data_IF_764408876471
#
_entry.id   IF_764408876471
#
_cell.length_a   1.000
_cell.length_b   1.000
_cell.length_c   1.000
_cell.angle_alpha   90.00
_cell.angle_beta   90.00
_cell.angle_gamma   90.00
#
_symmetry.space_group_name_H-M   'P 1'
#
loop_
_entity.id
_entity.type
_entity.pdbx_description
1 polymer ?
#
# COMPACT_ATOMS: atom_id res chain seq x y z
N UNK A 1 -1.03 -58.04 -30.69
CA UNK A 1 -0.68 -57.00 -29.84
C UNK A 1 0.43 -56.93 -28.50
N UNK A 2 1.72 -56.60 -28.93
CA UNK A 2 2.65 -57.52 -27.83
C UNK A 2 2.58 -55.85 -27.36
N UNK A 3 2.01 -55.85 -26.24
CA UNK A 3 2.50 -54.75 -24.82
C UNK A 3 3.51 -55.07 -24.30
N UNK A 4 4.81 -54.19 -24.25
CA UNK A 4 6.06 -54.17 -24.16
C UNK A 4 6.50 -54.43 -22.18
N UNK A 5 7.07 -55.26 -22.00
CA UNK A 5 7.24 -55.50 -20.74
C UNK A 5 7.81 -54.24 -19.96
N UNK A 6 8.64 -53.03 -20.74
CA UNK A 6 8.95 -51.92 -20.36
C UNK A 6 8.45 -51.02 -20.14
N UNK A 7 7.29 -51.42 -20.83
CA UNK A 7 6.20 -50.26 -20.70
C UNK A 7 5.55 -50.09 -19.62
N UNK A 8 4.87 -51.77 -19.00
CA UNK A 8 4.52 -52.28 -17.77
C UNK A 8 5.45 -51.81 -16.72
N UNK A 9 6.73 -52.24 -16.70
CA UNK A 9 7.87 -51.43 -15.74
C UNK A 9 7.57 -50.07 -15.17
N UNK A 10 7.99 -48.87 -15.73
CA UNK A 10 8.22 -47.74 -16.71
C UNK A 10 6.95 -47.39 -15.40
N UNK A 11 5.49 -48.27 -16.19
CA UNK A 11 3.99 -47.71 -15.68
C UNK A 11 4.08 -47.36 -14.10
N UNK A 12 4.02 -49.00 -13.38
CA UNK A 12 4.48 -49.25 -12.21
C UNK A 12 5.26 -48.64 -11.39
N UNK A 13 6.78 -48.22 -12.12
CA UNK A 13 7.78 -47.50 -11.42
C UNK A 13 6.74 -45.76 -11.33
N UNK A 14 6.32 -45.17 -12.03
CA UNK A 14 5.48 -44.30 -11.96
C UNK A 14 4.57 -44.09 -11.17
N UNK A 15 3.21 -45.18 -11.16
CA UNK A 15 2.38 -45.32 -10.20
C UNK A 15 2.92 -45.17 -8.96
N UNK A 16 4.09 -46.15 -8.78
CA UNK A 16 4.32 -46.18 -7.00
C UNK A 16 5.09 -44.81 -6.90
N UNK A 17 5.96 -44.27 -7.31
CA UNK A 17 5.79 -42.74 -7.26
C UNK A 17 5.02 -41.74 -6.85
N UNK A 18 3.58 -41.95 -7.61
CA UNK A 18 2.66 -40.94 -7.73
C UNK A 18 2.11 -41.26 -6.42
N UNK A 19 2.02 -42.64 -5.71
CA UNK A 19 1.53 -43.29 -4.45
C UNK A 19 2.41 -42.30 -3.53
N UNK A 20 3.79 -42.67 -3.68
CA UNK A 20 4.53 -41.66 -2.34
C UNK A 20 4.29 -40.62 -2.67
N UNK A 21 3.75 -39.64 -3.47
CA UNK A 21 3.82 -38.69 -3.73
C UNK A 21 3.22 -37.96 -2.97
N UNK A 22 1.58 -38.75 -3.15
CA UNK A 22 0.58 -38.03 -2.95
C UNK A 22 0.17 -38.85 -1.35
N UNK A 23 1.21 -39.86 -1.05
CA UNK A 23 1.28 -40.20 0.72
C UNK A 23 1.56 -38.61 1.47
N UNK A 24 3.25 -38.35 0.70
CA UNK A 24 3.86 -37.47 1.27
C UNK A 24 2.75 -35.91 1.11
N UNK A 25 1.97 -35.06 0.54
CA UNK A 25 1.10 -34.80 0.19
C UNK A 25 -0.11 -34.99 1.26
N UNK A 26 -0.15 -35.49 1.48
CA UNK A 26 -1.35 -36.16 2.02
C UNK A 26 -1.11 -36.04 3.98
N UNK A 27 0.06 -36.43 4.22
CA UNK A 27 0.71 -36.00 5.63
C UNK A 27 0.87 -34.14 5.63
N UNK A 28 1.47 -33.76 4.65
CA UNK A 28 1.69 -32.61 4.53
C UNK A 28 0.45 -31.85 5.16
N UNK A 29 -0.64 -31.73 4.32
CA UNK A 29 -1.60 -31.31 4.79
C UNK A 29 -2.09 -31.50 5.86
N UNK A 30 -1.89 -32.71 6.27
CA UNK A 30 -2.30 -33.25 8.16
C UNK A 30 -1.97 -32.12 8.80
N UNK A 31 -0.15 -32.02 8.79
CA UNK A 31 0.31 -31.26 9.65
C UNK A 31 -0.11 -29.78 9.06
N UNK A 32 0.32 -28.87 8.26
CA UNK A 32 -0.64 -27.97 8.17
C UNK A 32 -1.55 -27.82 9.04
N UNK A 33 -2.74 -28.49 8.76
CA UNK A 33 -4.00 -28.23 9.75
C UNK A 33 -3.79 -28.46 11.03
N UNK A 34 -2.85 -29.28 11.16
CA UNK A 34 -2.77 -29.57 12.96
C UNK A 34 -2.16 -28.74 13.66
N UNK A 35 -0.67 -28.06 12.71
CA UNK A 35 0.26 -27.07 13.48
C UNK A 35 -0.05 -26.18 12.98
N UNK A 36 -0.93 -25.33 11.69
CA UNK A 36 -0.99 -23.66 11.43
C UNK A 36 -2.54 -23.53 11.23
N UNK A 37 -3.44 -24.15 10.92
CA UNK A 37 -5.04 -23.84 11.14
C UNK A 37 -5.38 -24.40 12.11
N UNK A 38 -5.55 -24.80 13.39
CA UNK A 38 -6.10 -25.56 14.64
C UNK A 38 -5.46 -24.25 15.30
N UNK A 39 -3.85 -23.92 15.42
CA UNK A 39 -4.06 -22.75 16.07
C UNK A 39 -4.31 -21.25 15.81
N UNK A 40 -4.75 -21.23 14.95
CA UNK A 40 -5.58 -20.33 14.11
C UNK A 40 -6.84 -20.28 14.34
N UNK A 41 -7.18 -20.96 14.41
CA UNK A 41 -9.10 -21.26 14.65
C UNK A 41 -9.20 -20.38 16.23
N UNK A 42 -8.17 -20.93 16.93
CA UNK A 42 -8.34 -20.66 18.72
C UNK A 42 -7.81 -19.38 18.70
N UNK A 43 -6.86 -18.93 18.17
CA UNK A 43 -5.75 -17.44 18.30
C UNK A 43 -4.64 -17.65 19.16
N UNK A 44 -4.12 -19.03 19.22
CA UNK A 44 -2.91 -19.39 19.79
C UNK A 44 -1.81 -19.47 18.71
N UNK A 45 -0.50 -19.36 19.08
CA UNK A 45 0.27 -19.41 18.44
C UNK A 45 1.33 -20.51 18.87
N UNK A 46 2.14 -21.14 18.29
CA UNK A 46 2.85 -22.33 18.93
C UNK A 46 4.63 -21.89 18.65
N UNK A 47 4.40 -20.61 18.68
CA UNK A 47 6.04 -19.82 18.76
C UNK A 47 6.67 -20.57 17.29
N UNK A 48 6.37 -21.20 16.74
CA UNK A 48 7.04 -21.08 15.51
C UNK A 48 7.37 -20.33 14.37
N UNK A 49 6.52 -19.27 14.36
CA UNK A 49 6.57 -18.27 13.54
C UNK A 49 7.47 -16.42 14.19
N UNK A 50 7.07 -16.87 15.55
CA UNK A 50 8.25 -16.08 16.78
C UNK A 50 9.44 -16.59 16.77
N UNK A 51 9.99 -17.88 16.46
CA UNK A 51 10.84 -18.74 15.84
C UNK A 51 11.90 -17.87 15.10
N UNK A 52 11.29 -18.24 14.15
CA UNK A 52 11.55 -17.22 12.30
C UNK A 52 11.80 -15.98 12.18
N UNK A 53 10.68 -15.22 12.85
CA UNK A 53 11.07 -13.83 12.98
C UNK A 53 12.26 -13.53 13.89
N UNK A 54 12.53 -14.22 14.71
CA UNK A 54 14.16 -13.97 15.56
C UNK A 54 15.15 -14.40 14.16
N UNK A 55 15.09 -15.38 13.83
CA UNK A 55 15.95 -16.51 12.83
C UNK A 55 16.32 -15.23 12.01
N UNK A 56 14.82 -14.97 11.32
CA UNK A 56 15.17 -13.87 10.46
C UNK A 56 15.78 -12.55 10.48
N UNK A 57 15.45 -11.71 11.74
CA UNK A 57 16.12 -10.52 11.73
C UNK A 57 17.44 -10.36 12.21
N UNK A 58 17.61 -10.97 12.76
CA UNK A 58 19.22 -11.60 13.06
C UNK A 58 20.25 -11.64 11.47
N UNK A 59 19.28 -12.41 10.76
CA UNK A 59 20.00 -12.50 9.78
C UNK A 59 20.19 -11.43 8.46
N UNK A 60 18.95 -10.55 8.62
CA UNK A 60 18.72 -9.42 7.84
C UNK A 60 19.72 -8.28 7.93
N UNK A 61 20.06 -8.20 10.22
CA UNK A 61 21.01 -7.42 10.64
C UNK A 61 22.05 -7.75 10.24
N UNK A 62 22.60 -8.76 10.03
CA UNK A 62 23.65 -9.47 9.58
C UNK A 62 24.42 -9.32 8.08
N UNK A 63 23.54 -9.35 7.71
CA UNK A 63 23.27 -8.86 6.32
C UNK A 63 23.71 -7.15 6.08
N UNK A 64 22.78 -6.28 6.73
CA UNK A 64 23.02 -5.15 6.74
C UNK A 64 24.17 -4.50 6.82
N UNK A 65 24.59 -4.55 7.90
CA UNK A 65 25.87 -4.59 8.55
C UNK A 65 26.80 -4.38 7.38
N UNK A 66 27.30 -6.33 6.82
CA UNK A 66 28.10 -6.41 5.83
C UNK A 66 28.12 -5.42 4.90
N UNK A 67 27.18 -4.75 4.25
CA UNK A 67 26.67 -4.16 3.64
C UNK A 67 27.00 -2.60 3.23
N UNK A 68 26.74 -1.87 4.55
CA UNK A 68 27.17 -0.91 5.19
C UNK A 68 28.26 -1.19 5.31
N UNK A 69 29.52 -1.74 5.74
CA UNK A 69 31.33 -1.96 5.34
C UNK A 69 31.76 -1.66 4.61
N UNK A 70 30.92 -1.99 3.56
CA UNK A 70 31.68 -2.29 2.40
C UNK A 70 31.30 -1.14 1.73
N UNK A 71 30.06 -0.55 1.86
CA UNK A 71 29.46 0.98 1.43
C UNK A 71 30.49 2.20 1.89
N UNK A 72 30.94 1.67 3.23
CA UNK A 72 31.46 2.43 3.86
C UNK A 72 32.86 3.01 3.04
N UNK A 73 33.40 1.67 2.74
CA UNK A 73 34.73 1.40 2.27
C UNK A 73 35.03 2.26 0.78
N UNK A 74 33.76 1.81 0.02
CA UNK A 74 33.79 2.80 -1.41
C UNK A 74 33.45 3.97 -1.04
N UNK A 75 32.61 4.70 -0.20
CA UNK A 75 32.16 6.16 0.13
C UNK A 75 33.48 6.89 0.72
N UNK A 76 34.68 6.13 1.31
CA UNK A 76 35.99 6.33 1.84
C UNK A 76 37.01 6.69 0.38
N UNK A 77 36.45 6.16 -0.55
CA UNK A 77 37.37 6.67 -2.02
C UNK A 77 36.59 7.25 -3.00
N UNK A 78 35.53 7.34 -2.86
CA UNK A 78 34.71 8.17 -3.67
C UNK A 78 34.46 9.58 -3.12
N UNK A 79 34.16 10.45 -1.60
CA UNK A 79 34.53 11.07 -1.20
C UNK A 79 35.60 12.23 -1.17
N UNK A 80 36.39 11.68 -1.99
CA UNK A 80 37.57 12.46 -2.48
C UNK A 80 36.83 13.82 -4.17
N UNK A 81 36.14 13.13 -4.39
CA UNK A 81 35.42 14.18 -5.51
C UNK A 81 34.07 14.76 -5.72
N UNK A 82 33.51 15.18 -4.67
CA UNK A 82 32.59 15.56 -5.12
C UNK A 82 31.69 16.80 -3.43
N UNK A 83 31.86 18.01 -3.56
CA UNK A 83 31.31 19.16 -2.78
C UNK A 83 29.87 19.31 -3.35
N UNK A 84 29.11 19.68 -2.73
CA UNK A 84 27.65 20.53 -3.44
C UNK A 84 26.52 19.92 -2.99
N UNK A 85 25.64 20.29 -1.77
CA UNK A 85 23.91 20.27 -1.91
C UNK A 85 23.60 20.90 -2.70
N UNK A 86 22.60 20.49 -3.88
CA UNK A 86 21.71 21.55 -4.23
C UNK A 86 20.94 22.56 -3.58
N UNK A 87 20.84 23.75 -3.25
CA UNK A 87 20.43 24.42 -1.83
C UNK A 87 19.40 25.40 -3.45
N UNK A 88 17.94 25.08 -3.08
CA UNK A 88 16.79 25.69 -3.95
C UNK A 88 17.04 27.11 -3.40
N UNK A 89 16.63 27.60 -4.46
CA UNK A 89 16.21 29.50 -4.59
C UNK A 89 14.59 29.45 -4.46
N UNK A 90 14.37 29.86 -3.23
CA UNK A 90 12.76 30.33 -3.52
C UNK A 90 12.51 31.65 -4.32
N UNK A 91 13.08 32.20 -5.08
CA UNK A 91 12.82 33.36 -5.74
C UNK A 91 11.67 33.08 -6.99
N UNK A 92 11.30 34.63 -7.18
CA UNK A 92 9.92 34.00 -8.28
C UNK A 92 10.80 33.57 -9.64
N UNK A 93 9.87 33.18 -10.65
CA UNK A 93 9.93 33.08 -11.74
C UNK A 93 10.82 34.08 -12.68
N UNK A 94 10.08 35.31 -12.43
CA UNK A 94 10.55 36.26 -12.68
C UNK A 94 12.23 36.83 -12.25
N UNK A 95 12.02 36.91 -11.25
CA UNK A 95 13.46 36.91 -10.72
C UNK A 95 14.33 36.05 -10.89
N UNK A 96 14.08 34.77 -11.10
CA UNK A 96 15.37 33.42 -11.40
C UNK A 96 15.68 33.84 -13.22
N UNK A 97 15.05 34.39 -13.63
CA UNK A 97 15.28 34.17 -15.39
C UNK A 97 16.18 36.08 -15.24
N UNK A 98 15.45 36.56 -14.59
CA UNK A 98 16.12 38.01 -14.46
C UNK A 98 17.23 38.20 -14.24
N UNK A 99 18.00 37.38 -13.13
CA UNK A 99 19.17 37.37 -13.07
C UNK A 99 20.24 36.41 -13.91
N UNK A 100 19.44 35.23 -14.43
CA UNK A 100 19.78 34.76 -15.88
C UNK A 100 20.29 35.58 -16.78
N UNK A 101 19.33 36.44 -17.24
CA UNK A 101 19.62 37.34 -18.28
C UNK A 101 20.48 39.03 -18.08
N UNK A 102 20.88 39.03 -16.84
CA UNK A 102 21.53 40.41 -15.73
C UNK A 102 22.77 40.78 -16.67
N UNK A 103 23.89 39.93 -17.65
CA UNK A 103 24.65 40.66 -18.24
C UNK A 103 24.43 40.59 -19.77
N UNK A 104 23.02 40.77 -20.23
CA UNK A 104 22.53 40.71 -21.83
C UNK A 104 22.06 41.92 -21.65
N UNK A 105 22.15 42.90 -23.05
CA UNK A 105 21.19 44.04 -23.00
C UNK A 105 19.96 43.82 -23.26
N UNK A 106 19.12 44.35 -22.70
CA UNK A 106 17.11 43.66 -23.23
C UNK A 106 17.36 44.64 -24.61
N UNK A 107 17.45 43.83 -25.84
CA UNK A 107 16.86 43.71 -27.42
C UNK A 107 15.68 45.01 -27.07
N UNK A 108 15.92 46.35 -28.16
CA UNK A 108 14.79 47.68 -28.41
C UNK A 108 13.77 46.82 -29.19
N UNK A 109 13.33 45.64 -29.57
CA UNK A 109 12.45 45.31 -30.66
C UNK A 109 12.50 43.70 -30.11
N UNK A 110 11.25 43.35 -30.41
CA UNK A 110 10.90 42.01 -29.71
C UNK A 110 11.25 41.47 -28.19
N UNK A 111 10.60 40.84 -28.12
CA UNK A 111 10.13 40.17 -27.02
C UNK A 111 11.67 39.39 -25.67
N UNK A 112 11.75 39.45 -24.45
CA UNK A 112 12.39 39.18 -23.70
C UNK A 112 12.93 37.53 -23.62
N UNK A 113 12.95 37.04 -24.27
CA UNK A 113 13.43 35.19 -24.55
C UNK A 113 14.17 35.23 -25.09
N UNK A 114 14.85 34.43 -23.97
CA UNK A 114 16.47 33.78 -24.22
C UNK A 114 16.47 32.37 -24.18
N UNK A 115 17.53 31.82 -24.72
CA UNK A 115 17.94 30.44 -25.11
C UNK A 115 18.41 29.70 -23.53
N UNK A 116 19.25 31.00 -22.95
CA UNK A 116 19.27 30.54 -21.14
C UNK A 116 18.26 30.59 -20.41
N UNK A 117 16.75 30.89 -21.36
CA UNK A 117 15.76 30.52 -19.89
C UNK A 117 15.51 28.90 -19.71
N UNK A 118 16.19 28.31 -20.95
CA UNK A 118 15.75 26.92 -20.79
C UNK A 118 16.37 26.27 -19.73
N UNK A 119 17.65 26.80 -18.85
CA UNK A 119 18.86 26.38 -17.87
C UNK A 119 17.86 26.74 -16.59
N UNK A 120 16.74 27.39 -16.45
CA UNK A 120 16.55 27.44 -15.17
C UNK A 120 15.02 26.93 -15.37
N UNK A 121 14.22 26.37 -16.37
CA UNK A 121 13.18 25.15 -16.16
C UNK A 121 14.12 24.27 -16.32
N UNK A 122 15.20 23.58 -16.79
CA UNK A 122 16.03 22.17 -16.62
C UNK A 122 16.39 22.21 -15.18
N UNK A 123 16.91 23.01 -14.79
CA UNK A 123 16.84 22.82 -13.27
C UNK A 123 15.62 22.91 -12.52
N UNK A 124 14.34 23.68 -12.71
CA UNK A 124 13.23 23.71 -12.01
C UNK A 124 12.82 22.62 -12.02
N UNK A 125 12.99 21.99 -13.03
CA UNK A 125 12.36 20.46 -13.90
C UNK A 125 12.82 19.23 -12.79
N UNK A 126 14.24 19.72 -12.57
CA UNK A 126 15.15 18.87 -11.73
C UNK A 126 14.67 18.94 -10.13
N UNK A 127 15.09 19.47 -9.62
CA UNK A 127 14.47 20.08 -8.37
C UNK A 127 12.76 19.82 -7.93
N UNK A 128 11.75 19.79 -8.83
CA UNK A 128 10.68 19.96 -8.63
C UNK A 128 10.51 18.14 -8.84
N UNK A 129 11.69 17.20 -9.63
CA UNK A 129 11.64 16.13 -9.41
C UNK A 129 12.31 14.84 -8.51
N UNK A 130 13.34 15.62 -7.62
CA UNK A 130 14.02 15.55 -6.53
C UNK A 130 13.43 15.79 -5.25
N UNK A 131 12.58 16.51 -5.04
CA UNK A 131 11.67 17.45 -4.06
C UNK A 131 9.79 16.99 -4.15
N UNK A 132 10.02 15.85 -5.25
CA UNK A 132 8.45 15.48 -5.62
C UNK A 132 8.06 14.61 -4.30
N UNK A 133 7.11 15.14 -3.34
CA UNK A 133 6.82 14.94 -2.22
C UNK A 133 5.35 13.82 -2.29
N UNK A 134 5.31 13.93 -3.74
CA UNK A 134 3.39 12.93 -3.44
C UNK A 134 3.44 12.18 -4.39
N UNK A 135 3.91 11.95 -5.57
CA UNK A 135 4.35 10.87 -6.87
C UNK A 135 5.00 9.64 -6.29
N UNK A 136 6.12 10.19 -5.59
CA UNK A 136 7.44 9.38 -4.90
C UNK A 136 6.32 7.83 -4.07
N UNK A 137 5.11 8.63 -3.08
CA UNK A 137 4.56 7.87 -2.15
C UNK A 137 3.39 7.11 -3.48
N UNK A 138 3.29 6.99 -4.78
CA UNK A 138 2.92 5.44 -5.50
C UNK A 138 3.95 4.87 -6.05
N UNK A 139 5.09 5.35 -5.21
CA UNK A 139 6.23 4.18 -5.77
C UNK A 139 6.44 3.02 -4.16
N UNK A 140 7.04 2.31 -4.55
CA UNK A 140 7.49 1.26 -3.14
C UNK A 140 8.47 2.06 -2.55
N UNK A 141 8.30 2.01 -1.08
CA UNK A 141 9.39 2.85 -0.18
C UNK A 141 10.74 2.16 -0.33
N UNK A 142 11.91 3.13 -0.80
CA UNK A 142 13.16 2.65 -1.39
C UNK A 142 13.73 2.64 0.46
N UNK A 143 14.24 1.49 0.48
CA UNK A 143 14.92 1.17 2.19
C UNK A 143 16.47 1.71 2.09
N UNK A 144 16.84 1.83 2.76
CA UNK A 144 18.49 2.00 3.28
C UNK A 144 19.04 1.10 3.96
N UNK A 145 18.17 -0.27 4.18
CA UNK A 145 19.11 -1.46 4.53
C UNK A 145 18.60 -2.32 3.36
N UNK A 146 19.15 -3.03 2.98
CA UNK A 146 18.96 -4.49 1.86
C UNK A 146 18.23 -5.46 2.53
N UNK A 147 16.99 -5.71 2.21
CA UNK A 147 16.40 -6.85 2.77
C UNK A 147 16.04 -8.34 1.79
N UNK A 148 17.34 -8.04 1.11
CA UNK A 148 17.78 -9.44 0.06
C UNK A 148 16.81 -9.66 -0.96
N UNK A 149 15.89 -8.71 -0.90
CA UNK A 149 15.04 -8.94 -1.95
C UNK A 149 15.02 -7.74 -3.42
N UNK A 150 15.65 -8.15 -3.76
CA UNK A 150 16.15 -7.69 -5.54
C UNK A 150 14.63 -6.77 -6.08
N UNK A 151 13.56 -6.62 -5.72
CA UNK A 151 12.78 -6.05 -6.46
C UNK A 151 12.32 -4.86 -5.43
N UNK A 152 12.84 -4.44 -4.67
CA UNK A 152 13.00 -3.54 -3.58
C UNK A 152 14.48 -2.56 -3.21
N UNK A 153 14.95 -3.37 -4.37
CA UNK A 153 16.15 -2.12 -4.20
C UNK A 153 16.67 -2.37 -6.04
N UNK A 154 16.60 -1.04 -6.33
CA UNK A 154 17.24 -0.46 -7.83
C UNK A 154 18.31 -0.63 -8.10
N UNK A 155 19.61 -0.75 -7.00
CA UNK A 155 21.09 -0.72 -7.43
C UNK A 155 21.28 -1.78 -6.81
N UNK A 156 20.82 -2.98 -7.71
CA UNK A 156 21.89 -4.90 -7.34
C UNK A 156 23.31 -4.53 -7.87
N UNK A 157 23.53 -4.00 -7.28
CA UNK A 157 25.46 -4.01 -7.88
C UNK A 157 25.70 -5.23 -6.74
N UNK A 158 26.79 -6.33 -7.23
CA UNK A 158 27.39 -7.25 -7.02
C UNK A 158 28.31 -7.12 -5.69
N UNK A 159 27.97 -7.37 -4.05
CA UNK A 159 28.28 -6.44 -3.25
C UNK A 159 29.58 -7.49 -2.58
N UNK A 160 29.11 -9.03 -2.33
CA UNK A 160 30.23 -9.75 -2.06
C UNK A 160 29.18 -11.46 -2.21
N UNK A 161 30.63 -12.40 -2.83
CA UNK A 161 30.18 -13.56 -3.06
C UNK A 161 29.24 -14.33 -1.81
N UNK A 162 29.94 -14.09 -0.29
CA UNK A 162 28.95 -14.47 0.89
C UNK A 162 27.42 -13.98 0.86
N UNK A 163 26.78 -13.07 0.54
CA UNK A 163 25.75 -12.50 0.69
C UNK A 163 25.19 -12.76 -0.89
N UNK A 164 25.96 -13.37 -2.00
CA UNK A 164 25.57 -13.78 -3.43
C UNK A 164 24.37 -15.40 -2.61
N UNK A 165 25.29 -15.91 -1.97
CA UNK A 165 25.01 -17.21 -1.42
C UNK A 165 23.67 -16.76 -0.46
N UNK A 166 23.80 -15.91 0.15
CA UNK A 166 22.62 -15.40 1.11
C UNK A 166 21.80 -15.33 0.93
N UNK A 167 20.94 -14.49 -0.25
CA UNK A 167 20.38 -14.36 -1.21
C UNK A 167 19.97 -15.34 -2.12
N UNK A 168 20.93 -16.28 -3.06
CA UNK A 168 20.40 -17.60 -3.52
C UNK A 168 19.67 -18.64 -2.84
N UNK A 169 20.35 -18.63 -1.24
CA UNK A 169 19.48 -19.64 -0.14
C UNK A 169 18.33 -19.07 0.27
N UNK A 170 17.93 -17.85 0.31
CA UNK A 170 17.07 -16.98 0.51
C UNK A 170 16.02 -17.00 -0.73
N UNK A 171 16.25 -16.94 -1.82
CA UNK A 171 15.67 -17.46 -2.88
C UNK A 171 14.54 -18.99 -3.09
N UNK A 172 15.67 -19.67 -2.51
CA UNK A 172 15.00 -20.95 -2.32
C UNK A 172 13.96 -20.99 -0.95
N UNK A 173 14.56 -20.93 -0.53
CA UNK A 173 13.53 -20.69 0.88
C UNK A 173 12.14 -20.29 0.78
N UNK A 174 12.55 -18.74 -0.04
CA UNK A 174 11.51 -18.23 -0.48
C UNK A 174 10.23 -18.67 -1.09
N UNK A 175 10.90 -19.29 -2.46
CA UNK A 175 9.93 -19.84 -3.66
C UNK A 175 9.64 -21.35 -3.48
N UNK A 176 10.72 -22.39 -3.09
CA UNK A 176 10.67 -23.72 -2.74
C UNK A 176 9.89 -24.13 -1.47
N UNK A 177 9.65 -23.36 -0.46
CA UNK A 177 9.31 -23.65 0.77
C UNK A 177 8.10 -22.89 1.45
N UNK A 178 8.22 -21.47 2.02
CA UNK A 178 7.47 -20.25 2.23
C UNK A 178 6.37 -20.00 1.05
N UNK A 179 6.49 -20.05 -0.37
CA UNK A 179 5.69 -20.03 -1.53
C UNK A 179 3.94 -21.11 -1.12
N UNK A 180 4.74 -22.21 -1.83
CA UNK A 180 4.02 -23.39 -1.61
C UNK A 180 3.06 -23.24 -0.08
N UNK A 181 3.18 -23.11 0.89
CA UNK A 181 3.11 -23.68 2.09
C UNK A 181 2.10 -22.04 2.25
N UNK A 182 2.42 -20.78 1.85
CA UNK A 182 1.61 -20.05 1.63
C UNK A 182 0.44 -19.83 0.88
N UNK A 183 0.53 -20.35 -0.26
CA UNK A 183 -0.91 -20.46 -1.35
C UNK A 183 -1.36 -21.54 -0.92
N UNK A 184 -1.13 -22.55 -0.30
CA UNK A 184 -1.78 -23.78 0.59
C UNK A 184 -2.86 -23.22 1.33
N UNK A 185 -2.27 -22.22 2.48
CA UNK A 185 -3.02 -21.91 3.72
C UNK A 185 -3.96 -21.05 3.32
N UNK A 186 -3.12 -20.23 2.09
CA UNK A 186 -4.21 -18.88 1.66
C UNK A 186 -5.59 -19.64 0.97
N UNK A 187 -5.51 -20.54 0.45
CA UNK A 187 -5.98 -21.55 -0.47
C UNK A 187 -7.09 -21.91 0.55
N UNK A 188 -6.71 -22.88 1.59
CA UNK A 188 -7.56 -23.05 2.77
C UNK A 188 -8.45 -22.15 3.42
N UNK A 189 -8.24 -21.12 3.58
CA UNK A 189 -8.60 -19.92 4.20
C UNK A 189 -9.84 -19.19 3.52
N UNK A 190 -9.29 -19.20 1.60
CA UNK A 190 -10.05 -18.47 1.20
C UNK A 190 -11.83 -19.53 0.98
N UNK A 191 -11.09 -20.55 0.25
CA UNK A 191 -12.16 -21.70 0.38
C UNK A 191 -13.21 -22.22 1.94
N UNK A 192 -12.37 -21.88 2.99
CA UNK A 192 -13.13 -21.75 4.18
C UNK A 192 -13.92 -21.01 4.42
N UNK A 193 -13.83 -19.62 3.85
CA UNK A 193 -14.44 -18.10 4.34
C UNK A 193 -16.13 -18.50 2.88
N UNK A 194 -15.30 -19.10 1.90
CA UNK A 194 -16.65 -19.06 0.97
C UNK A 194 -17.84 -20.05 1.48
N UNK A 195 -17.35 -21.48 2.24
CA UNK A 195 -17.86 -22.15 2.40
C UNK A 195 -18.88 -21.82 3.86
N UNK A 196 -17.96 -21.28 4.98
CA UNK A 196 -18.37 -20.91 6.25
C UNK A 196 -19.46 -19.34 6.12
N UNK A 197 -19.70 -18.54 5.37
CA UNK A 197 -19.83 -17.85 5.39
C UNK A 197 -21.36 -17.87 4.14
N UNK A 198 -21.32 -18.80 3.61
CA UNK A 198 -22.39 -19.34 3.05
C UNK A 198 -23.26 -19.84 3.74
N UNK A 199 -22.56 -21.29 4.21
CA UNK A 199 -23.34 -22.10 5.42
C UNK A 199 -24.18 -21.19 6.10
N UNK A 200 -22.89 -19.85 7.05
CA UNK A 200 -24.15 -19.13 7.67
C UNK A 200 -25.00 -17.95 7.18
N UNK A 201 -25.10 -18.35 6.17
CA UNK A 201 -26.14 -17.12 5.07
C UNK A 201 -27.99 -18.09 5.27
N UNK A 202 -27.40 -19.25 5.60
CA UNK A 202 -28.82 -20.00 5.35
C UNK A 202 -29.04 -20.04 7.08
N UNK A 203 -28.61 -19.66 7.56
CA UNK A 203 -29.14 -19.37 9.02
C UNK A 203 -30.20 -18.28 9.03
N UNK A 204 -31.22 -18.41 9.96
CA UNK A 204 -32.40 -17.26 10.03
C UNK A 204 -31.46 -15.96 10.74
N UNK A 205 -31.92 -14.88 11.35
CA UNK A 205 -31.55 -13.30 11.12
C UNK A 205 -31.44 -13.71 13.16
N UNK A 206 -31.13 -13.99 13.42
CA UNK A 206 -30.75 -14.40 15.10
C UNK A 206 -29.72 -14.05 15.77
N UNK A 207 -29.11 -14.18 16.78
CA UNK A 207 -28.01 -14.01 17.36
C UNK A 207 -26.66 -14.53 17.52
N UNK A 208 -27.08 -16.07 17.36
CA UNK A 208 -25.87 -17.16 17.00
C UNK A 208 -25.47 -16.79 15.31
N UNK A 209 -26.46 -16.43 14.45
CA UNK A 209 -26.09 -16.11 13.09
C UNK A 209 -24.78 -14.97 13.11
N UNK A 210 -25.21 -14.15 13.78
CA UNK A 210 -24.13 -12.80 13.93
C UNK A 210 -23.59 -13.42 14.65
N UNK A 211 -23.01 -14.07 15.87
CA UNK A 211 -21.77 -14.39 16.35
C UNK A 211 -21.20 -15.54 15.58
N UNK A 212 -21.85 -16.47 15.16
CA UNK A 212 -20.89 -17.81 14.16
C UNK A 212 -20.52 -16.80 12.92
N UNK A 213 -20.87 -15.82 12.28
CA UNK A 213 -20.50 -14.81 11.00
C UNK A 213 -18.83 -14.35 11.62
N UNK A 214 -19.49 -13.56 12.72
CA UNK A 214 -17.96 -12.99 13.54
C UNK A 214 -16.71 -14.01 13.90
N UNK A 215 -17.50 -15.56 13.99
CA UNK A 215 -16.04 -16.49 14.27
C UNK A 215 -15.79 -16.54 12.66
N UNK A 216 -16.73 -17.20 11.99
CA UNK A 216 -16.44 -18.21 10.98
C UNK A 216 -15.30 -17.01 9.84
N UNK A 217 -15.21 -15.21 10.08
CA UNK A 217 -14.81 -14.74 9.12
C UNK A 217 -13.79 -14.56 10.05
N UNK A 218 -13.27 -13.77 11.41
CA UNK A 218 -12.10 -14.08 11.76
C UNK A 218 -11.25 -14.60 11.77
N UNK A 219 -11.56 -16.65 12.36
CA UNK A 219 -10.49 -17.61 11.89
C UNK A 219 -10.10 -17.49 10.74
N UNK A 220 -10.75 -17.81 9.70
CA UNK A 220 -10.94 -17.51 7.78
C UNK A 220 -9.40 -16.40 8.00
N UNK A 221 -9.85 -15.41 8.46
CA UNK A 221 -9.07 -14.02 8.06
C UNK A 221 -7.51 -14.44 9.10
N UNK A 222 -7.95 -14.92 10.03
CA UNK A 222 -6.62 -15.96 11.20
C UNK A 222 -5.50 -16.42 9.93
N UNK A 223 -6.32 -17.66 9.55
CA UNK A 223 -5.55 -18.33 8.55
C UNK A 223 -5.20 -17.61 7.71
N UNK A 224 -5.82 -16.72 6.62
CA UNK A 224 -4.97 -16.38 5.72
C UNK A 224 -3.88 -15.17 5.85
N UNK A 225 -4.29 -14.52 7.10
CA UNK A 225 -3.04 -13.74 7.58
C UNK A 225 -1.78 -14.43 7.52
N UNK A 226 -1.90 -16.07 8.53
CA UNK A 226 -0.71 -16.99 8.75
C UNK A 226 -0.39 -16.91 7.10
N UNK A 227 -1.22 -17.50 5.83
CA UNK A 227 -0.85 -17.32 4.66
C UNK A 227 -0.24 -16.55 3.96
N UNK A 228 0.21 -15.30 4.77
CA UNK A 228 0.84 -14.06 4.18
C UNK A 228 1.84 -13.92 5.36
N UNK A 229 2.24 -14.95 6.53
CA UNK A 229 3.30 -15.12 7.18
C UNK A 229 3.21 -13.55 8.12
N UNK A 230 1.78 -13.31 8.67
CA UNK A 230 1.91 -11.76 9.12
C UNK A 230 2.36 -11.76 10.73
N UNK A 231 2.67 -10.85 10.84
CA UNK A 231 3.04 -11.02 12.29
C UNK A 231 2.61 -8.95 12.87
N UNK A 232 1.22 -9.37 13.73
CA UNK A 232 0.60 -8.13 13.77
C UNK A 232 0.63 -7.72 15.21
N UNK A 233 1.32 -6.62 15.28
CA UNK A 233 1.40 -6.22 16.68
C UNK A 233 0.24 -5.11 16.81
N UNK A 234 -0.72 -5.58 18.13
CA UNK A 234 -1.66 -4.64 18.27
C UNK A 234 -1.73 -4.03 19.27
N UNK A 235 -1.61 -2.55 19.38
CA UNK A 235 -1.88 -1.32 20.84
C UNK A 235 -2.83 -1.03 20.83
N UNK A 236 -3.03 -0.74 22.11
CA UNK A 236 -4.49 0.36 22.89
C UNK A 236 -5.69 -0.36 22.61
N UNK A 237 -6.16 -1.66 22.53
CA UNK A 237 -6.86 -2.33 22.46
C UNK A 237 -8.48 -2.19 23.04
N UNK A 238 -8.19 -1.70 23.94
CA UNK A 238 -9.20 -1.11 24.78
C UNK A 238 -10.40 -0.15 23.88
N UNK A 239 -9.36 0.97 23.02
CA UNK A 239 -9.67 1.75 21.63
C UNK A 239 -10.11 1.04 20.26
N UNK A 240 -10.52 -0.63 20.44
CA UNK A 240 -10.99 -1.03 19.17
C UNK A 240 -12.02 -0.33 18.82
N UNK A 241 -12.06 -0.31 17.53
CA UNK A 241 -13.68 -0.58 16.68
C UNK A 241 -14.77 -0.72 17.09
N UNK A 242 -15.90 -0.29 17.54
CA UNK A 242 -17.04 -1.19 17.99
C UNK A 242 -18.03 -0.93 17.04
N UNK A 243 -19.13 -1.88 17.42
CA UNK A 243 -20.47 -1.99 16.78
C UNK A 243 -20.86 -0.26 17.06
N UNK A 244 -22.15 0.26 16.05
CA UNK A 244 -22.21 1.31 15.98
C UNK A 244 -21.50 2.75 15.22
N UNK A 245 -20.11 2.62 14.95
CA UNK A 245 -19.41 3.12 14.12
C UNK A 245 -18.24 2.91 13.26
N UNK A 246 -17.61 3.77 12.65
CA UNK A 246 -16.60 3.59 11.56
C UNK A 246 -15.51 3.69 11.99
N UNK A 247 -15.14 2.43 11.64
CA UNK A 247 -13.14 2.19 11.74
C UNK A 247 -12.49 3.14 10.33
N UNK A 248 -11.50 3.82 10.51
CA UNK A 248 -10.80 4.64 9.27
C UNK A 248 -9.64 4.28 9.69
N UNK A 249 -8.80 3.72 8.86
CA UNK A 249 -7.11 3.84 8.67
C UNK A 249 -6.63 4.50 7.41
N UNK A 250 -5.75 4.40 7.57
CA UNK A 250 -4.61 5.09 6.55
C UNK A 250 -4.52 3.62 5.93
N UNK A 251 -4.14 3.50 4.40
CA UNK A 251 -4.34 1.89 3.49
C UNK A 251 -2.97 2.23 2.33
N UNK A 252 -2.56 1.08 3.01
CA UNK A 252 -1.06 0.57 2.31
C UNK A 252 -1.33 -0.73 0.84
N UNK A 253 -2.37 -1.24 1.47
CA UNK A 253 -2.80 -2.99 0.71
C UNK A 253 -4.16 -3.07 0.75
N UNK A 254 -4.83 -3.67 -0.13
CA UNK A 254 -6.24 -4.43 0.10
C UNK A 254 -5.77 -5.88 1.37
N UNK A 255 -5.25 -6.29 1.77
CA UNK A 255 -4.71 -6.99 2.50
C UNK A 255 -4.83 -5.93 4.34
N UNK A 256 -4.80 -4.76 3.70
CA UNK A 256 -4.82 -3.73 5.25
C UNK A 256 -6.76 -4.40 6.05
N UNK A 257 -7.26 -5.30 5.29
CA UNK A 257 -8.66 -5.96 5.56
C UNK A 257 -7.85 -6.95 6.53
N UNK A 258 -7.36 -7.99 6.03
CA UNK A 258 -6.61 -9.12 6.78
C UNK A 258 -6.04 -8.81 7.94
N UNK A 259 -5.09 -7.66 8.20
CA UNK A 259 -4.55 -6.96 9.16
C UNK A 259 -5.72 -7.03 10.54
N UNK A 260 -6.52 -5.45 9.81
CA UNK A 260 -7.58 -5.56 11.19
C UNK A 260 -8.64 -6.82 11.25
N UNK A 261 -9.02 -7.79 10.55
CA UNK A 261 -10.08 -8.60 10.41
C UNK A 261 -9.77 -10.11 11.43
N UNK A 262 -8.40 -10.02 11.38
CA UNK A 262 -7.41 -11.12 12.21
C UNK A 262 -7.55 -10.77 13.71
N UNK A 263 -8.38 -9.13 14.18
CA UNK A 263 -8.66 -9.20 15.59
C UNK A 263 -9.88 -8.82 15.80
N UNK A 264 -10.87 -8.22 14.79
CA UNK A 264 -12.30 -7.74 15.13
C UNK A 264 -13.10 -8.57 13.34
N UNK A 265 -14.17 -8.70 13.43
CA UNK A 265 -14.88 -8.45 12.38
C UNK A 265 -15.18 -6.97 11.97
N UNK A 266 -15.51 -6.72 10.60
CA UNK A 266 -16.06 -5.69 10.11
C UNK A 266 -16.97 -5.98 9.00
N UNK A 267 -17.79 -4.98 8.67
CA UNK A 267 -18.22 -4.94 7.33
C UNK A 267 -17.52 -3.91 6.43
N UNK A 268 -17.04 -4.28 5.38
CA UNK A 268 -17.10 -3.61 4.39
C UNK A 268 -17.57 -2.91 3.33
N UNK A 269 -16.41 -1.51 2.63
CA UNK A 269 -17.38 -0.99 1.92
C UNK A 269 -15.81 -0.88 0.95
N UNK A 270 -16.26 -1.40 -0.50
CA UNK A 270 -15.04 -1.10 -1.59
C UNK A 270 -16.12 -1.42 -3.39
N UNK A 271 -14.84 -1.23 -3.80
CA UNK A 271 -16.09 -1.32 -5.34
C UNK A 271 -16.27 -3.14 -5.48
N UNK A 272 -17.51 -3.23 -6.30
CA UNK A 272 -17.99 -4.65 -7.01
C UNK A 272 -16.57 -5.12 -7.87
N UNK A 273 -16.20 -6.24 -7.69
CA UNK A 273 -15.39 -6.81 -8.76
C UNK A 273 -15.56 -8.10 -9.26
N UNK A 274 -15.61 -8.50 -10.61
CA UNK A 274 -15.64 -9.65 -11.09
C UNK A 274 -15.03 -10.82 -10.75
N UNK A 275 -14.69 -12.37 -11.63
CA UNK A 275 -14.02 -13.03 -11.35
C UNK A 275 -13.82 -13.75 -9.78
N UNK A 276 -12.72 -14.26 -9.72
CA UNK A 276 -12.35 -14.73 -8.33
C UNK A 276 -12.81 -13.52 -7.40
N UNK A 277 -12.82 -12.57 -7.09
CA UNK A 277 -12.67 -12.09 -6.02
C UNK A 277 -14.35 -11.34 -5.85
N UNK A 278 -15.30 -11.39 -7.01
CA UNK A 278 -16.24 -11.08 -7.30
C UNK A 278 -17.45 -12.55 -6.18
N UNK A 279 -16.70 -13.41 -6.51
CA UNK A 279 -16.91 -14.94 -5.32
C UNK A 279 -17.42 -14.79 -4.17
N UNK A 280 -15.72 -14.52 -4.09
CA UNK A 280 -15.65 -13.75 -2.18
C UNK A 280 -16.36 -12.58 -2.02
N UNK A 281 -16.64 -11.69 -2.83
CA UNK A 281 -17.78 -10.63 -1.80
C UNK A 281 -19.27 -10.97 -1.85
N UNK A 282 -19.36 -11.87 -3.20
CA UNK A 282 -20.89 -12.49 -2.63
C UNK A 282 -21.31 -13.46 -1.50
N UNK A 283 -19.73 -14.15 -1.70
CA UNK A 283 -20.03 -15.30 -0.51
C UNK A 283 -20.25 -14.81 0.97
N UNK A 284 -19.03 -13.44 1.47
CA UNK A 284 -18.89 -12.71 2.04
C UNK A 284 -20.29 -11.73 2.69
N UNK A 285 -20.79 -11.20 2.09
CA UNK A 285 -22.36 -10.76 1.49
C UNK A 285 -23.10 -11.32 2.42
N UNK A 286 -23.13 -12.99 2.39
CA UNK A 286 -24.48 -13.85 2.85
C UNK A 286 -24.29 -13.81 4.44
N UNK A 287 -23.48 -13.64 5.31
CA UNK A 287 -23.10 -13.51 6.20
C UNK A 287 -23.25 -12.28 7.51
N UNK A 288 -22.61 -11.33 6.23
CA UNK A 288 -22.46 -10.11 7.43
C UNK A 288 -22.74 -8.74 6.08
N UNK A 289 -23.03 -7.80 6.11
CA UNK A 289 -23.69 -6.78 5.80
C UNK A 289 -22.86 -6.04 4.88
N UNK A 290 -21.58 -6.75 3.96
CA UNK A 290 -20.55 -5.44 3.50
C UNK A 290 -21.73 -4.94 2.24
N UNK A 291 -20.83 -3.92 1.81
CA UNK A 291 -21.26 -2.99 0.77
C UNK A 291 -20.81 -2.95 -0.53
N UNK A 292 -20.93 -3.28 -1.51
CA UNK A 292 -19.82 -3.03 -2.79
C UNK A 292 -20.60 -2.51 -3.91
N UNK A 293 -20.21 -0.99 -4.46
CA UNK A 293 -20.16 -0.42 -5.07
C UNK A 293 -19.31 -0.25 -6.72
N UNK A 294 -20.89 0.50 -7.71
CA UNK A 294 -19.78 0.10 -8.98
C UNK A 294 -19.80 1.62 -8.91
N UNK A 295 -18.83 1.74 -9.85
CA UNK A 295 -17.73 3.13 -9.83
C UNK A 295 -19.28 4.19 -10.82
N UNK A 296 -19.60 3.34 -11.39
CA UNK A 296 -20.57 4.20 -12.40
C UNK A 296 -21.94 4.63 -11.98
N UNK A 297 -22.54 3.99 -10.49
CA UNK A 297 -23.07 4.47 -9.93
C UNK A 297 -23.46 5.38 -8.59
N UNK A 298 -22.06 5.90 -8.17
CA UNK A 298 -21.67 6.91 -7.47
C UNK A 298 -22.84 8.51 -7.67
N UNK A 299 -23.64 8.34 -7.77
CA UNK A 299 -24.54 9.36 -8.56
C UNK A 299 -25.22 9.58 -7.13
N UNK A 300 -25.60 9.05 -6.54
CA UNK A 300 -26.52 9.23 -5.40
C UNK A 300 -25.72 8.81 -3.86
N UNK A 301 -25.25 9.45 -3.39
CA UNK A 301 -24.13 10.19 -2.17
C UNK A 301 -24.90 9.90 -1.42
N UNK A 302 -26.54 10.27 -0.75
CA UNK A 302 -27.60 10.39 -0.19
C UNK A 302 -27.93 8.88 0.30
N UNK A 303 -27.78 8.01 -0.43
CA UNK A 303 -28.75 6.53 -0.54
C UNK A 303 -27.52 5.84 0.29
N UNK A 304 -25.82 6.40 -0.12
CA UNK A 304 -24.89 5.55 0.61
C UNK A 304 -24.67 6.01 1.87
N UNK A 305 -24.76 7.30 2.35
CA UNK A 305 -24.82 7.76 3.97
C UNK A 305 -25.71 6.79 4.50
N UNK A 306 -26.99 6.96 3.97
CA UNK A 306 -28.41 6.21 4.96
C UNK A 306 -27.81 4.94 4.98
N UNK A 307 -27.30 3.66 3.64
CA UNK A 307 -26.34 2.61 3.96
C UNK A 307 -25.52 2.70 4.84
N UNK A 308 -24.67 3.38 5.06
CA UNK A 308 -23.74 3.36 6.18
C UNK A 308 -24.00 3.20 7.04
N UNK A 309 -24.83 4.34 7.75
CA UNK A 309 -25.36 4.47 9.00
C UNK A 309 -26.26 3.05 9.34
N UNK A 310 -27.28 2.10 8.55
CA UNK A 310 -27.67 1.15 8.73
C UNK A 310 -26.97 0.60 9.22
N UNK A 311 -25.56 0.29 8.40
CA UNK A 311 -24.72 -0.81 8.64
C UNK A 311 -23.69 -0.57 9.68
N UNK A 312 -23.49 0.20 10.10
CA UNK A 312 -23.21 0.71 11.04
C UNK A 312 -23.28 -0.02 12.26
N UNK A 313 -24.93 0.65 12.29
CA UNK A 313 -25.45 -0.52 13.87
C UNK A 313 -24.85 -1.47 13.89
N UNK A 314 -25.28 -2.43 12.75
CA UNK A 314 -25.16 -3.71 12.76
C UNK A 314 -23.66 -4.77 12.71
N UNK A 315 -22.78 -3.97 12.81
CA UNK A 315 -21.36 -4.00 12.36
C UNK A 315 -20.16 -2.85 12.02
N UNK A 316 -19.49 -2.73 12.97
CA UNK A 316 -18.35 -1.83 12.45
C UNK A 316 -17.93 -1.55 11.45
N UNK A 317 -18.42 -1.00 10.64
CA UNK A 317 -17.65 -0.31 8.95
C UNK A 317 -16.44 0.13 9.17
N UNK A 318 -15.68 -0.87 8.18
CA UNK A 318 -14.20 -0.46 7.88
C UNK A 318 -14.09 0.16 6.65
N UNK A 319 -13.51 1.75 6.67
CA UNK A 319 -13.31 2.45 5.57
C UNK A 319 -11.78 2.72 5.71
N UNK A 320 -11.65 2.86 4.14
CA UNK A 320 -10.53 3.25 3.86
C UNK A 320 -11.07 4.71 3.28
N UNK A 321 -10.39 5.75 3.49
CA UNK A 321 -10.86 7.45 3.35
C UNK A 321 -10.03 7.54 2.59
N UNK A 322 -8.82 7.02 2.31
CA UNK A 322 -8.21 7.67 1.15
C UNK A 322 -8.49 7.59 -0.01
N UNK A 323 -9.46 6.39 -0.30
CA UNK A 323 -9.47 6.01 -1.49
C UNK A 323 -8.60 5.44 -2.80
N UNK A 324 -7.41 5.39 -2.20
CA UNK A 324 -6.08 5.17 -2.97
C UNK A 324 -5.45 3.78 -2.18
N UNK A 325 -4.36 3.24 -2.37
CA UNK A 325 -3.12 2.50 -1.87
C UNK A 325 -2.36 3.56 -2.02
N UNK A 326 -1.54 3.60 -0.45
CA UNK A 326 -0.34 4.59 -1.20
C UNK A 326 0.60 3.49 -0.61
N UNK A 327 2.00 4.22 -0.47
CA UNK A 327 3.41 3.71 -0.20
C UNK A 327 2.78 3.98 1.38
N UNK A 328 3.92 3.31 2.46
CA UNK A 328 3.95 3.27 3.61
C UNK A 328 4.43 4.32 4.38
N UNK A 329 4.88 5.56 4.11
CA UNK A 329 5.41 6.87 4.42
C UNK A 329 4.52 7.64 4.51
N UNK A 330 3.17 8.03 3.90
CA UNK A 330 2.65 8.96 4.63
C UNK A 330 0.90 8.37 4.71
N UNK A 331 0.21 9.59 4.63
CA UNK A 331 -1.15 9.50 4.51
C UNK A 331 -1.83 10.57 3.41
N UNK A 332 -2.61 10.47 2.51
CA UNK A 332 -3.21 11.16 1.83
C UNK A 332 -4.35 11.56 2.43
N UNK A 333 -5.14 13.00 1.74
CA UNK A 333 -6.53 12.97 1.73
C UNK A 333 -7.44 12.60 1.70
N UNK A 334 -8.50 12.38 3.29
CA UNK A 334 -9.09 11.96 3.37
C UNK A 334 -10.69 12.01 2.73
N UNK A 335 -11.67 11.40 1.75
CA UNK A 335 -12.47 12.00 1.48
C UNK A 335 -13.46 12.43 2.35
N UNK A 336 -14.12 13.47 2.39
CA UNK A 336 -15.37 13.72 3.25
C UNK A 336 -16.29 13.37 3.61
N UNK A 337 -16.52 12.38 2.42
CA UNK A 337 -17.87 11.68 2.33
C UNK A 337 -18.20 10.60 3.61
N UNK A 338 -17.03 10.00 3.59
CA UNK A 338 -16.95 9.32 4.86
C UNK A 338 -17.33 9.67 6.55
N UNK A 339 -16.89 11.30 6.67
CA UNK A 339 -17.29 12.11 7.76
C UNK A 339 -18.14 13.23 8.01
N UNK A 340 -19.02 13.31 7.02
CA UNK A 340 -20.41 13.96 6.65
C UNK A 340 -21.70 12.87 6.78
N UNK A 341 -21.49 11.20 7.32
CA UNK A 341 -22.90 10.80 7.51
C UNK A 341 -23.05 10.86 9.48
N UNK A 342 -21.89 11.77 10.22
CA UNK A 342 -22.08 11.77 11.42
C UNK A 342 -21.65 10.16 12.38
N UNK A 343 -21.69 10.13 13.01
CA UNK A 343 -21.38 9.22 14.40
C UNK A 343 -20.13 9.03 15.06
N UNK A 344 -19.67 8.01 15.70
CA UNK A 344 -18.36 7.87 15.87
C UNK A 344 -17.45 6.90 15.13
N UNK A 345 -16.32 7.91 14.98
CA UNK A 345 -15.03 7.29 13.91
C UNK A 345 -14.13 7.22 14.54
N UNK A 346 -13.62 5.80 14.59
CA UNK A 346 -12.61 4.56 15.50
C UNK A 346 -11.08 5.06 14.62
N UNK A 347 -10.35 6.02 15.02
CA UNK A 347 -9.30 6.13 13.91
C UNK A 347 -8.12 4.85 14.13
N UNK A 348 -7.52 4.23 13.18
CA UNK A 348 -6.48 3.32 13.16
C UNK A 348 -5.25 3.93 12.68
N UNK A 349 -4.40 3.64 13.36
CA UNK A 349 -2.89 3.74 12.73
C UNK A 349 -2.41 2.44 12.37
N UNK A 350 -1.88 1.95 10.94
CA UNK A 350 -1.05 0.76 10.42
C UNK A 350 0.13 1.46 9.64
N UNK A 351 1.23 0.58 10.60
CA UNK A 351 2.40 0.84 9.69
C UNK A 351 3.07 -0.86 9.64
N UNK A 352 3.10 -0.94 8.24
CA UNK A 352 3.82 -1.90 7.64
C UNK A 352 5.44 -1.37 8.00
N UNK A 353 6.53 -2.95 8.44
CA UNK A 353 7.89 -2.83 8.56
C UNK A 353 8.32 -2.97 6.77
N UNK A 354 8.99 -2.53 5.76
CA UNK A 354 9.21 -2.46 4.77
C UNK A 354 10.31 -3.44 4.63
N UNK A 355 11.57 -3.36 5.99
CA UNK A 355 12.65 -4.58 5.86
C UNK A 355 12.07 -6.53 5.52
N UNK A 356 11.01 -6.46 5.68
CA UNK A 356 10.62 -7.84 5.84
C UNK A 356 9.75 -8.07 4.37
N UNK A 357 9.24 -7.14 3.93
CA UNK A 357 8.12 -7.12 2.74
C UNK A 357 7.56 -5.74 2.67
N UNK A 358 7.78 -5.30 1.26
CA UNK A 358 6.94 -3.99 0.69
C UNK A 358 5.41 -4.95 0.56
N UNK A 359 5.09 -4.17 1.48
CA UNK A 359 2.98 -4.09 1.61
C UNK A 359 2.61 -3.47 0.37
N UNK A 360 3.05 -2.72 0.14
CA UNK A 360 2.65 -1.68 -1.18
C UNK A 360 1.45 -2.24 -2.53
N UNK A 361 0.59 -2.11 -2.65
CA UNK A 361 -0.33 -2.46 -3.47
C UNK A 361 -0.20 -0.84 -5.00
N UNK A 362 0.63 -1.31 -6.02
CA UNK A 362 -0.06 -0.38 -6.89
C UNK A 362 -0.53 -1.10 -8.13
N UNK A 363 -1.68 -0.89 -7.75
CA UNK A 363 -2.63 -1.02 -9.06
C UNK A 363 -2.75 -1.15 -10.49
N UNK A 364 -2.16 -0.05 -10.73
CA UNK A 364 -1.08 0.12 -12.09
C UNK A 364 -0.12 -0.59 -12.80
N UNK A 365 0.74 -1.60 -11.92
CA UNK A 365 1.63 -2.23 -12.09
C UNK A 365 1.28 -3.58 -12.27
N UNK A 366 0.43 -4.31 -11.25
CA UNK A 366 0.05 -5.55 -10.37
C UNK A 366 -1.39 -5.74 -10.48
N UNK A 367 -1.68 -6.88 -10.98
CA UNK A 367 -3.16 -7.25 -10.62
C UNK A 367 -2.90 -7.86 -9.09
N UNK A 368 -4.33 -8.10 -8.74
CA UNK A 368 -4.27 -8.47 -7.17
C UNK A 368 -3.52 -10.28 -6.99
N UNK A 369 -3.48 -10.82 -8.51
CA UNK A 369 -3.05 -12.32 -8.54
C UNK A 369 -1.23 -12.26 -7.96
N UNK A 370 -0.44 -10.99 -9.43
CA UNK A 370 0.33 -10.89 -9.02
C UNK A 370 1.14 -10.46 -8.03
N UNK A 371 0.16 -9.34 -7.27
CA UNK A 371 0.82 -8.53 -6.27
C UNK A 371 0.38 -9.60 -5.20
N UNK A 372 -0.40 -10.58 -4.86
CA UNK A 372 -0.29 -11.70 -3.79
C UNK A 372 0.61 -12.61 -3.75
N UNK A 373 0.79 -13.16 -4.90
CA UNK A 373 2.18 -13.82 -5.46
C UNK A 373 3.85 -12.93 -4.61
N UNK A 374 3.60 -11.67 -4.75
CA UNK A 374 5.00 -11.04 -4.55
C UNK A 374 4.46 -10.83 -3.11
N UNK A 375 3.66 -11.27 -2.17
CA UNK A 375 3.84 -11.12 -0.84
C UNK A 375 3.91 -11.90 -0.18
N UNK A 376 3.32 -13.35 -1.06
CA UNK A 376 3.75 -14.72 -0.53
C UNK A 376 5.34 -14.91 -1.00
N UNK A 377 5.90 -14.35 -1.72
CA UNK A 377 7.39 -14.54 -2.13
C UNK A 377 7.97 -13.70 -1.10
N UNK A 378 7.60 -12.47 -0.65
CA UNK A 378 8.67 -11.85 0.47
C UNK A 378 9.02 -12.60 1.83
N UNK A 379 9.17 -12.38 2.71
CA UNK A 379 9.94 -12.81 3.62
C UNK A 379 8.81 -12.84 4.83
N UNK A 380 8.30 -11.93 5.16
CA UNK A 380 7.00 -11.66 6.02
C UNK A 380 6.38 -10.40 5.53
N UNK A 381 5.04 -10.68 6.57
CA UNK A 381 4.48 -9.25 6.45
C UNK A 381 4.19 -8.77 8.03
N UNK A 382 5.41 -8.02 8.32
CA UNK A 382 5.00 -7.62 9.90
C UNK A 382 4.68 -6.26 10.04
N UNK A 383 3.61 -6.04 10.62
CA UNK A 383 3.00 -4.42 11.04
C UNK A 383 3.03 -4.28 12.45
N UNK A 384 2.73 -3.26 12.56
CA UNK A 384 2.11 -2.13 13.80
C UNK A 384 0.74 -1.68 13.30
N UNK A 385 -0.59 -2.44 14.51
CA UNK A 385 -1.75 -1.43 14.33
C UNK A 385 -1.91 -0.35 15.76
N UNK A 386 -1.78 0.56 15.88
CA UNK A 386 -2.77 1.29 16.98
C UNK A 386 -4.65 1.55 16.49
N UNK A 387 -4.84 0.83 17.56
CA UNK A 387 -6.50 1.49 18.17
C UNK A 387 -6.00 3.24 18.53
N UNK A 388 -6.71 4.29 18.10
CA UNK A 388 -6.44 5.03 18.39
C UNK A 388 -7.93 5.43 19.62
N UNK A 389 -7.66 6.41 20.30
CA UNK A 389 -9.32 7.30 20.93
C UNK A 389 -10.28 7.11 20.01
N UNK A 390 -11.62 6.93 20.09
CA UNK A 390 -12.60 7.41 19.31
C UNK A 390 -12.57 8.49 18.95
N UNK A 391 -13.25 9.11 18.00
CA UNK A 391 -13.66 10.77 17.62
C UNK A 391 -14.95 11.08 17.26
N UNK A 392 -15.39 11.73 17.64
CA UNK A 392 -16.42 12.66 17.18
C UNK A 392 -16.27 13.90 16.26
N UNK A 393 -16.74 14.54 15.62
CA UNK A 393 -17.34 15.78 15.23
C UNK A 393 -17.55 16.93 16.27
N UNK A 394 -16.72 17.96 16.47
CA UNK A 394 -16.93 18.71 17.29
C UNK A 394 -18.03 20.16 16.97
N UNK A 395 -18.23 20.91 17.92
CA UNK A 395 -19.04 21.92 17.50
C UNK A 395 -18.32 22.81 16.76
N UNK A 396 -19.32 23.23 16.09
CA UNK A 396 -18.43 24.35 14.70
C UNK A 396 -17.30 23.50 13.54
N UNK A 397 -16.79 22.43 13.80
CA UNK A 397 -16.02 21.33 13.36
C UNK A 397 -16.91 21.31 11.70
N UNK A 398 -16.78 21.45 10.78
CA UNK A 398 -16.91 20.58 9.69
C UNK A 398 -16.47 19.62 9.10
N UNK A 399 -17.13 18.94 8.32
CA UNK A 399 -16.67 17.19 8.17
C UNK A 399 -15.17 17.28 7.25
N UNK A 400 -14.64 18.46 6.28
CA UNK A 400 -13.61 18.16 6.08
C UNK A 400 -12.18 18.65 7.24
N UNK A 401 -12.80 19.73 8.16
CA UNK A 401 -11.91 19.81 9.24
C UNK A 401 -11.65 18.36 10.03
N UNK A 402 -12.99 17.97 10.24
CA UNK A 402 -13.17 16.37 10.91
C UNK A 402 -12.56 15.52 10.47
N UNK A 403 -12.20 15.56 9.12
CA UNK A 403 -11.66 14.50 8.17
C UNK A 403 -10.10 14.77 8.09
N UNK A 404 -9.45 16.22 8.29
CA UNK A 404 -8.00 16.20 8.85
C UNK A 404 -7.84 16.08 10.24
N UNK A 405 -8.66 16.37 10.73
CA UNK A 405 -7.88 15.51 12.51
C UNK A 405 -7.85 14.84 12.60
N UNK A 406 -8.87 13.46 11.99
CA UNK A 406 -8.74 11.78 12.06
C UNK A 406 -7.67 11.43 11.26
N UNK A 407 -6.91 12.26 10.48
CA UNK A 407 -6.30 12.17 9.17
C UNK A 407 -4.93 12.09 10.07
N UNK A 408 -4.25 13.80 10.66
CA UNK A 408 -3.52 13.63 11.56
C UNK A 408 -2.71 13.02 12.34
N UNK A 409 -4.19 12.89 13.32
CA UNK A 409 -3.94 12.00 14.14
C UNK A 409 -3.34 10.17 14.21
N UNK A 410 -3.85 10.27 12.65
CA UNK A 410 -3.61 8.90 12.40
C UNK A 410 -2.15 8.71 12.14
N UNK A 411 -1.97 9.83 11.16
CA UNK A 411 -0.63 10.28 10.60
C UNK A 411 0.87 10.52 12.03
N UNK A 412 -0.16 10.97 12.84
CA UNK A 412 0.81 11.39 14.21
C UNK A 412 1.15 9.94 14.50
N UNK A 413 0.49 9.05 14.96
CA UNK A 413 0.45 7.77 15.79
C UNK A 413 1.26 6.70 15.11
N UNK A 414 1.27 6.96 13.55
CA UNK A 414 1.94 5.93 12.50
C UNK A 414 3.33 6.19 11.96
N UNK A 415 3.81 7.34 12.77
CA UNK A 415 5.22 8.32 11.74
C UNK A 415 5.06 8.30 10.44
N UNK A 416 3.92 9.01 10.24
CA UNK A 416 3.41 8.68 8.34
C UNK A 416 3.41 10.58 7.79
N UNK A 417 3.90 10.48 7.34
CA UNK A 417 4.05 12.24 6.53
C UNK A 417 2.40 12.82 6.28
N UNK A 418 1.87 13.63 6.88
CA UNK A 418 0.35 14.54 6.49
C UNK A 418 0.15 14.62 5.62
N UNK A 419 -0.16 14.39 4.39
CA UNK A 419 -0.46 14.62 3.42
C UNK A 419 -1.81 15.52 3.18
N UNK A 420 -1.76 16.76 2.17
CA UNK A 420 -2.67 17.54 1.87
C UNK A 420 -3.02 17.37 0.49
N UNK A 421 -2.81 16.58 -0.33
CA UNK A 421 -3.05 15.49 -1.53
C UNK A 421 -3.82 14.39 -1.80
N UNK A 422 -4.60 14.64 -3.05
CA UNK A 422 -5.80 13.33 -2.87
C UNK A 422 -4.95 12.36 -3.87
N UNK A 423 -5.24 10.87 -4.04
CA UNK A 423 -4.93 10.36 -4.62
C UNK A 423 -4.74 10.26 -5.98
N UNK A 424 -5.47 11.46 -6.75
CA UNK A 424 -5.56 11.35 -8.14
C UNK A 424 -4.92 11.22 -9.44
N UNK A 425 -3.60 12.21 -8.57
CA UNK A 425 -2.41 11.59 -9.30
C UNK A 425 -1.69 9.97 -9.74
N UNK A 426 -1.91 9.56 -9.04
CA UNK A 426 -2.11 7.90 -9.04
C UNK A 426 -1.97 7.56 -10.50
N UNK A 427 -2.89 8.21 -11.04
CA UNK A 427 -3.73 7.53 -12.42
C UNK A 427 -4.17 8.72 -13.35
N UNK A 428 -4.31 9.83 -13.22
CA UNK A 428 -4.23 11.23 -14.22
C UNK A 428 -2.90 12.18 -13.87
N UNK A 429 -2.42 12.35 -15.20
CA UNK A 429 -1.68 13.68 -15.44
C UNK A 429 -2.22 14.87 -15.22
N UNK A 430 -1.60 15.76 -14.06
CA UNK A 430 -1.56 17.00 -13.86
C UNK A 430 -2.84 17.96 -14.63
N UNK A 431 -3.75 18.55 -14.54
CA UNK A 431 -5.03 19.06 -15.26
C UNK A 431 -4.50 20.02 -15.98
N UNK A 432 -4.47 20.17 -17.37
CA UNK A 432 -3.66 20.76 -18.23
C UNK A 432 -3.95 22.58 -17.98
N UNK A 433 -4.82 22.76 -17.71
CA UNK A 433 -4.85 24.19 -16.84
C UNK A 433 -3.87 24.57 -15.82
N UNK A 434 -3.08 23.86 -15.06
CA UNK A 434 -2.08 24.31 -14.55
C UNK A 434 -0.76 23.94 -15.11
N UNK A 435 -0.89 23.58 -16.20
CA UNK A 435 0.08 23.88 -17.10
C UNK A 435 0.21 25.14 -17.81
N UNK A 436 -1.15 25.63 -18.40
CA UNK A 436 -1.49 26.57 -19.12
C UNK A 436 -1.15 27.80 -18.25
N UNK A 437 -1.54 27.81 -16.71
CA UNK A 437 -0.72 28.66 -16.19
C UNK A 437 0.58 29.27 -16.12
N UNK A 438 1.45 28.18 -15.77
CA UNK A 438 2.85 28.51 -16.10
C UNK A 438 3.35 28.61 -17.22
N UNK A 439 2.65 28.80 -18.07
CA UNK A 439 3.06 28.96 -19.72
C UNK A 439 2.50 30.08 -19.98
N UNK A 440 1.51 30.57 -19.45
CA UNK A 440 0.81 32.29 -19.30
C UNK A 440 2.09 32.80 -18.69
N UNK A 441 2.58 32.77 -17.50
CA UNK A 441 3.11 33.53 -16.64
C UNK A 441 4.46 33.63 -17.49
N UNK A 442 5.14 32.68 -18.06
CA UNK A 442 6.67 32.76 -18.45
C UNK A 442 6.14 33.67 -20.15
N UNK A 443 5.24 33.08 -20.67
CA UNK A 443 5.05 34.27 -22.47
C UNK A 443 4.57 35.83 -21.57
N UNK A 444 3.72 36.14 -20.90
CA UNK A 444 4.13 37.68 -20.48
C UNK A 444 4.77 38.13 -20.10
N UNK A 445 6.36 37.59 -19.62
CA UNK A 445 7.55 38.21 -19.38
C UNK A 445 8.31 37.99 -20.91
N UNK A 446 7.88 37.05 -21.82
CA UNK A 446 8.63 37.26 -23.18
C UNK A 446 7.58 38.58 -23.88
N UNK A 447 6.89 38.47 -23.85
CA UNK A 447 5.86 39.31 -24.65
C UNK A 447 5.76 40.81 -24.27
N UNK A 448 5.97 40.36 -22.59
CA UNK A 448 5.65 41.98 -22.37
C UNK A 448 4.50 42.24 -21.75
N UNK A 449 4.34 43.53 -20.99
CA UNK A 449 2.98 43.83 -20.27
C UNK A 449 2.32 44.60 -21.44
N UNK A 450 1.09 44.56 -21.32
CA UNK A 450 0.37 45.22 -22.34
C UNK A 450 0.32 46.97 -22.28
N UNK A 451 0.60 47.27 -20.77
CA UNK A 451 1.01 48.32 -20.29
C UNK A 451 2.69 48.58 -21.18
N UNK A 452 3.64 48.25 -20.94
CA UNK A 452 4.95 48.42 -21.52
C UNK A 452 4.82 48.71 -22.89
N UNK A 453 4.41 47.73 -24.03
CA UNK A 453 3.93 48.15 -24.74
C UNK A 453 3.27 49.34 -25.82
N UNK A 454 2.34 49.81 -24.66
CA UNK A 454 1.35 51.11 -25.32
C UNK A 454 2.18 52.52 -24.46
N UNK A 455 3.86 52.19 -23.47
CA UNK A 455 4.31 53.26 -23.79
C UNK A 455 5.72 53.59 -24.66
N UNK A 456 6.11 52.22 -25.17
CA UNK A 456 7.44 52.10 -26.23
C UNK A 456 6.41 52.86 -27.61
N UNK A 457 5.12 52.79 -27.54
CA UNK A 457 4.75 53.10 -28.78
C UNK A 457 4.11 54.12 -29.16
N UNK A 458 3.84 55.11 -27.66
CA UNK A 458 3.89 56.37 -27.84
C UNK A 458 5.08 56.92 -27.89
N UNK A 459 6.24 56.96 -27.33
CA UNK A 459 7.72 57.06 -27.47
C UNK A 459 8.11 57.28 -28.80
N UNK A 460 7.57 56.62 -29.66
CA UNK A 460 7.88 56.75 -31.17
C UNK A 460 7.51 57.68 -31.62
N UNK A 461 5.97 58.50 -31.37
CA UNK A 461 5.40 60.07 -32.04
C UNK A 461 5.42 60.90 -31.29
N UNK A 462 6.99 61.84 -31.59
CA UNK A 462 7.50 62.59 -31.70
C UNK A 462 8.19 62.77 -32.15
#
# INVERSE_FOLDING_TARGET
MQVNITDISIFHMSYDFWVVVLAGLKVWVYLIVALLMVPAMFGFSLGISETYMKILVKTLEWATLRIQTVNKEQHIIESSSSNGLIQRDDGSMEEALGELRRSRPKPPVGGDFTLSDCFYFYRRGIEDIVEDEVTQRFSSEELVSWNLLTRTNIDFQYISLKLTMVWGLGVFIRYCILAPLRITLASIGLTWLVIGTTAVGFLPNWRLKSWLSDWVHVMCYRICARGLSCTIHYYNKENRPRKGGICVANHTSPIDIVILCNDGCYAMVGQSHGGLMGVLQRAMARSCPHIWFERADMKDRSIYCMFVVVVAYLQCIFLVSSGTCINNTSVMMFKKGSFEIGGTIYPVAIKYDPQFGDAFWNSAKYNMVSYLLRMMTSWAIVCNVWYLPAMTQQAGEDAVQFANRVKSAIAHRGGLVDLSWDGGLKRAKVKDMFKEEQQKMYSSMVVGSEKDNSIKNGSTRK
#
